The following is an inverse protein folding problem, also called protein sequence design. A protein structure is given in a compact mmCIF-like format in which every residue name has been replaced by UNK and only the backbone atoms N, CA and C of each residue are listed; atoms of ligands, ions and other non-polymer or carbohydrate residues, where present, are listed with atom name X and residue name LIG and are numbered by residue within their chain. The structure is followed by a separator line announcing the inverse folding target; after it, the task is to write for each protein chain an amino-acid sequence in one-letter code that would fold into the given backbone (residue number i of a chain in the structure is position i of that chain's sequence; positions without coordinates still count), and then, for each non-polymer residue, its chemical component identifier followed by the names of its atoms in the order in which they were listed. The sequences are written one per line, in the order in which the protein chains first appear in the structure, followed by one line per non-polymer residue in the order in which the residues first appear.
data_IF_112158895465
#
_entry.id   IF_112158895465
#
_cell.length_a   1.000
_cell.length_b   1.000
_cell.length_c   1.000
_cell.angle_alpha   90.00
_cell.angle_beta   90.00
_cell.angle_gamma   90.00
#
_symmetry.space_group_name_H-M   'P 1'
#
loop_
_entity.id
_entity.type
_entity.pdbx_description
1 polymer ?
#
# COMPACT_ATOMS: atom_id res chain seq x y z
N UNK A 1 42.27 -21.24 -29.72
CA UNK A 1 42.62 -20.80 -29.07
C UNK A 1 43.35 -21.10 -27.87
N UNK A 2 44.64 -21.18 -27.40
CA UNK A 2 44.23 -21.75 -26.19
C UNK A 2 44.62 -20.53 -24.97
N UNK A 3 43.64 -20.60 -23.99
CA UNK A 3 43.25 -19.57 -23.01
C UNK A 3 44.48 -20.16 -22.32
N UNK A 4 45.79 -19.29 -22.14
CA UNK A 4 46.65 -19.53 -21.38
C UNK A 4 46.20 -19.57 -19.57
N UNK A 5 46.00 -20.86 -19.02
CA UNK A 5 45.33 -20.38 -17.62
C UNK A 5 46.88 -19.78 -17.08
N UNK A 6 46.92 -18.56 -16.31
CA UNK A 6 47.99 -17.90 -15.70
C UNK A 6 48.22 -18.04 -14.36
N UNK A 7 49.47 -18.77 -13.85
CA UNK A 7 49.18 -19.11 -12.29
C UNK A 7 48.46 -18.63 -11.56
N UNK A 8 48.38 -18.85 -10.12
CA UNK A 8 47.61 -17.81 -9.44
C UNK A 8 48.95 -17.04 -8.67
N UNK A 9 49.74 -17.25 -8.61
CA UNK A 9 50.27 -16.13 -8.56
C UNK A 9 50.64 -14.47 -9.36
N UNK A 10 50.25 -15.11 -10.91
CA UNK A 10 50.34 -14.17 -11.44
C UNK A 10 49.16 -13.14 -11.29
N UNK A 11 48.20 -14.32 -11.27
CA UNK A 11 46.95 -13.65 -11.44
C UNK A 11 46.41 -12.62 -10.02
N UNK A 12 46.83 -12.98 -8.64
CA UNK A 12 47.06 -12.31 -7.82
C UNK A 12 48.17 -10.87 -7.54
N UNK A 13 49.41 -11.01 -8.65
CA UNK A 13 49.93 -10.01 -8.51
C UNK A 13 49.36 -8.85 -9.67
N UNK A 14 48.88 -9.40 -10.67
CA UNK A 14 48.07 -8.50 -11.74
C UNK A 14 46.71 -7.65 -11.02
N UNK A 15 45.94 -8.65 -10.09
CA UNK A 15 44.85 -8.26 -9.88
C UNK A 15 44.40 -6.77 -9.40
N UNK A 16 45.43 -6.07 -8.72
CA UNK A 16 45.54 -4.78 -8.06
C UNK A 16 44.87 -3.84 -9.13
N UNK A 17 45.46 -4.29 -10.43
CA UNK A 17 45.61 -3.21 -11.79
C UNK A 17 44.16 -3.21 -12.16
N UNK A 18 43.48 -4.22 -11.97
CA UNK A 18 42.07 -3.57 -12.08
C UNK A 18 40.93 -2.77 -11.31
N UNK A 19 41.71 -3.01 -9.79
CA UNK A 19 41.21 -2.36 -9.05
C UNK A 19 41.33 -0.58 -8.99
N UNK A 20 40.03 -0.22 -8.84
CA UNK A 20 40.51 1.44 -8.56
C UNK A 20 39.55 1.76 -6.93
N UNK A 21 40.16 3.17 -6.96
CA UNK A 21 39.50 3.82 -5.43
C UNK A 21 39.93 2.72 -4.17
N UNK A 22 38.69 2.82 -3.24
CA UNK A 22 38.73 1.84 -1.95
C UNK A 22 39.04 0.93 -2.00
N UNK A 23 38.75 -0.37 -2.94
CA UNK A 23 39.41 -1.99 -3.65
C UNK A 23 40.78 -1.81 -3.69
N UNK A 24 41.32 -0.69 -4.61
CA UNK A 24 43.01 -0.63 -4.66
C UNK A 24 43.53 -0.35 -3.15
N UNK A 25 42.93 0.05 -2.39
CA UNK A 25 43.71 0.95 -1.01
C UNK A 25 43.18 -0.01 0.15
N UNK A 26 42.33 -1.04 -0.15
CA UNK A 26 42.31 -2.24 0.51
C UNK A 26 43.31 -3.02 0.00
N UNK A 27 43.18 -3.60 -0.81
CA UNK A 27 44.15 -4.30 -1.56
C UNK A 27 45.96 -4.05 -1.02
N UNK A 28 46.13 -3.11 -1.05
CA UNK A 28 47.49 -2.51 -0.85
C UNK A 28 47.44 -2.69 0.41
N UNK A 29 46.02 -2.54 1.56
CA UNK A 29 46.36 -2.89 2.84
C UNK A 29 46.65 -4.09 3.75
N UNK A 30 46.80 -4.81 2.76
CA UNK A 30 46.44 -6.12 2.93
C UNK A 30 48.15 -7.07 3.67
N UNK A 31 48.42 -7.73 4.65
CA UNK A 31 49.86 -7.87 5.41
C UNK A 31 50.68 -8.61 4.13
N UNK A 32 52.18 -9.06 3.70
CA UNK A 32 52.67 -9.72 2.87
C UNK A 32 52.22 -10.99 3.30
N UNK A 33 51.88 -11.81 2.11
CA UNK A 33 51.98 -13.91 2.20
C UNK A 33 50.36 -13.55 2.73
N UNK A 34 49.60 -12.73 3.13
CA UNK A 34 48.22 -12.91 3.47
C UNK A 34 47.05 -13.41 2.40
N UNK A 35 47.71 -13.76 1.41
CA UNK A 35 46.88 -14.64 -0.04
C UNK A 35 47.62 -15.42 -0.65
N UNK A 36 47.70 -16.72 -0.64
CA UNK A 36 48.23 -18.03 -1.33
C UNK A 36 47.71 -18.01 -2.47
N UNK A 37 46.46 -17.93 -2.69
CA UNK A 37 46.12 -18.25 -4.29
C UNK A 37 45.16 -17.52 -4.54
N UNK A 38 44.66 -17.15 -6.19
CA UNK A 38 43.90 -16.60 -6.20
C UNK A 38 42.35 -16.42 -6.11
N UNK A 39 42.30 -18.21 -5.79
CA UNK A 39 40.03 -18.09 -5.07
C UNK A 39 40.35 -17.44 -3.97
N UNK A 40 41.47 -17.74 -3.03
CA UNK A 40 41.63 -17.34 -1.37
C UNK A 40 41.25 -15.50 -1.74
N UNK A 41 41.83 -14.54 -2.94
CA UNK A 41 41.90 -13.21 -2.87
C UNK A 41 40.67 -13.11 -3.34
N UNK A 42 39.69 -13.93 -4.25
CA UNK A 42 38.22 -13.76 -4.59
C UNK A 42 37.41 -13.70 -3.36
N UNK A 43 37.53 -14.65 -2.48
CA UNK A 43 36.72 -14.90 -1.24
C UNK A 43 36.95 -13.65 -0.78
N UNK A 44 37.74 -13.05 -0.39
CA UNK A 44 38.79 -11.93 0.99
C UNK A 44 37.93 -10.81 0.20
N UNK A 45 37.78 -10.78 -1.13
CA UNK A 45 37.60 -9.41 -2.11
C UNK A 45 35.70 -9.51 -2.00
N UNK A 46 34.97 -10.84 -2.31
CA UNK A 46 33.74 -10.54 -1.44
C UNK A 46 33.52 -10.63 -0.65
N UNK A 47 34.63 -10.91 0.30
CA UNK A 47 33.93 -10.67 1.64
C UNK A 47 33.85 -8.84 2.12
N UNK A 48 35.20 -8.57 1.62
CA UNK A 48 35.36 -6.60 1.79
C UNK A 48 34.14 -6.09 1.19
N UNK A 49 33.89 -6.89 -0.14
CA UNK A 49 33.11 -5.56 -0.90
C UNK A 49 31.96 -5.70 -1.38
N UNK A 50 31.31 -7.09 -1.45
CA UNK A 50 30.26 -7.87 -1.91
C UNK A 50 29.34 -8.01 -0.69
N UNK A 51 30.18 -7.87 0.56
CA UNK A 51 29.33 -8.78 1.80
C UNK A 51 28.36 -7.40 2.47
N UNK A 52 28.20 -6.50 1.92
CA UNK A 52 27.73 -4.97 2.53
C UNK A 52 26.95 -5.52 1.37
N UNK A 53 26.42 -6.08 0.37
CA UNK A 53 24.95 -6.39 -0.48
C UNK A 53 24.89 -7.41 -0.43
N UNK A 54 25.39 -8.53 1.02
CA UNK A 54 24.44 -9.47 1.03
C UNK A 54 23.65 -9.66 2.42
N UNK A 55 23.30 -8.46 2.99
CA UNK A 55 21.82 -8.32 3.53
C UNK A 55 20.87 -8.85 2.68
N UNK A 56 20.59 -10.02 2.15
CA UNK A 56 20.02 -10.99 1.52
C UNK A 56 18.58 -10.48 2.16
N UNK A 57 17.52 -9.77 2.36
CA UNK A 57 16.77 -9.05 2.94
C UNK A 57 16.17 -10.86 3.34
N UNK A 58 15.84 -11.21 4.56
CA UNK A 58 15.25 -12.46 5.07
C UNK A 58 13.79 -12.04 4.83
N UNK A 59 13.00 -13.00 5.31
CA UNK A 59 11.76 -13.48 6.22
C UNK A 59 11.20 -12.42 6.79
N UNK A 60 11.96 -11.60 8.09
CA UNK A 60 11.88 -10.98 8.93
C UNK A 60 11.73 -9.82 7.99
N UNK A 61 12.55 -9.31 7.00
CA UNK A 61 12.16 -8.32 6.40
C UNK A 61 10.71 -8.03 5.52
N UNK A 62 10.72 -9.27 4.95
CA UNK A 62 9.30 -9.02 4.18
C UNK A 62 7.64 -9.24 5.16
N UNK A 63 7.85 -9.36 6.17
CA UNK A 63 7.26 -9.62 7.37
C UNK A 63 7.27 -7.85 7.95
N UNK A 64 7.87 -6.62 7.81
CA UNK A 64 7.79 -6.03 8.35
C UNK A 64 7.29 -4.91 7.14
N UNK A 65 7.17 -4.83 6.08
CA UNK A 65 6.34 -4.40 5.05
C UNK A 65 4.73 -4.20 4.97
N UNK A 66 4.64 -3.11 5.69
CA UNK A 66 3.25 -2.74 6.13
C UNK A 66 2.54 -1.58 4.54
N UNK A 67 1.67 -1.74 4.25
CA UNK A 67 0.77 -0.75 2.77
C UNK A 67 1.00 0.74 4.39
N UNK A 68 0.56 1.50 3.60
CA UNK A 68 0.82 3.01 4.06
C UNK A 68 -0.63 3.25 4.07
N UNK A 69 -0.71 4.31 5.25
CA UNK A 69 -2.28 4.92 5.59
C UNK A 69 -3.00 5.85 3.70
N UNK A 70 -1.76 6.13 3.37
CA UNK A 70 -2.09 6.83 1.96
C UNK A 70 -1.56 5.96 0.78
N UNK A 71 -1.23 5.17 1.03
CA UNK A 71 -0.81 4.09 0.01
C UNK A 71 -2.10 3.10 -0.88
N UNK A 72 -2.08 3.07 -2.38
CA UNK A 72 -2.85 1.96 -2.40
C UNK A 72 -2.93 1.18 -2.65
N UNK A 73 -3.88 -0.13 -2.61
CA UNK A 73 -3.40 -1.44 -3.08
C UNK A 73 -2.44 -1.45 -4.14
N UNK A 74 -2.89 -1.19 -5.20
CA UNK A 74 -1.89 -1.40 -6.52
C UNK A 74 -0.37 -0.85 -5.86
N UNK A 75 0.01 0.16 -5.30
CA UNK A 75 1.38 0.74 -5.09
C UNK A 75 2.22 -0.06 -3.94
N UNK A 76 1.14 -0.98 -3.16
CA UNK A 76 1.47 -1.63 -1.83
C UNK A 76 1.90 -2.93 -2.48
N UNK A 77 1.33 -3.18 -3.74
CA UNK A 77 1.52 -4.72 -4.45
C UNK A 77 3.07 -4.49 -5.16
N UNK A 78 3.03 -3.35 -6.07
CA UNK A 78 4.03 -3.45 -6.71
C UNK A 78 5.45 -3.21 -5.69
N UNK A 79 5.36 -2.09 -4.62
CA UNK A 79 6.50 -1.97 -3.59
C UNK A 79 6.76 -3.06 -2.99
N UNK A 80 6.03 -4.09 -2.60
CA UNK A 80 6.00 -5.67 -1.78
C UNK A 80 6.49 -6.64 -3.01
N UNK A 81 6.30 -6.51 -4.02
CA UNK A 81 6.89 -7.43 -5.28
C UNK A 81 8.21 -7.00 -5.29
N UNK A 82 9.03 -5.71 -5.26
CA UNK A 82 9.80 -4.97 -5.50
C UNK A 82 11.27 -6.15 -4.48
N UNK A 83 10.81 -5.86 -3.69
CA UNK A 83 10.81 -6.19 -2.22
C UNK A 83 11.50 -7.63 -1.93
N UNK A 84 10.54 -8.21 -2.33
CA UNK A 84 10.14 -9.40 -2.30
C UNK A 84 11.31 -10.67 -3.29
N UNK A 85 11.64 -9.79 -4.26
CA UNK A 85 12.68 -10.31 -5.36
C UNK A 85 14.15 -10.12 -4.92
N UNK A 86 14.33 -9.18 -3.77
CA UNK A 86 15.55 -9.00 -2.99
C UNK A 86 16.03 -10.01 -2.16
N UNK A 87 14.86 -10.98 -1.59
CA UNK A 87 14.59 -12.01 -0.97
C UNK A 87 15.17 -12.94 -1.70
N UNK A 88 16.51 -14.10 -0.99
CA UNK A 88 16.67 -15.21 -1.73
C UNK A 88 15.98 -16.30 -0.44
N UNK A 89 15.53 -17.31 -1.51
CA UNK A 89 15.23 -18.55 -0.72
C UNK A 89 13.50 -18.67 -0.05
N UNK A 90 12.94 -17.85 -0.96
CA UNK A 90 11.79 -17.51 -0.16
C UNK A 90 10.51 -18.73 -0.55
N UNK A 91 10.15 -19.30 0.86
CA UNK A 91 8.95 -20.03 0.57
C UNK A 91 7.97 -19.69 0.38
N UNK A 92 7.06 -19.84 -0.27
CA UNK A 92 5.27 -19.63 -1.01
C UNK A 92 4.42 -18.96 0.29
N UNK A 93 4.42 -19.99 1.36
CA UNK A 93 4.05 -19.46 2.47
C UNK A 93 4.21 -18.53 3.52
N UNK A 94 5.46 -18.21 3.30
CA UNK A 94 6.14 -16.98 4.09
C UNK A 94 5.87 -15.81 3.22
N UNK A 95 6.08 -15.75 1.70
CA UNK A 95 4.91 -14.65 1.14
C UNK A 95 3.88 -14.44 1.19
N UNK A 96 3.50 -15.20 1.17
CA UNK A 96 1.54 -15.18 0.88
C UNK A 96 1.49 -14.42 2.75
N UNK A 97 1.52 -15.04 4.05
CA UNK A 97 1.89 -14.67 5.48
C UNK A 97 2.15 -13.42 5.63
N UNK A 98 3.50 -12.49 4.91
CA UNK A 98 4.07 -11.31 4.52
C UNK A 98 2.50 -10.28 3.86
N UNK A 99 2.68 -10.66 3.00
CA UNK A 99 1.46 -9.98 2.21
C UNK A 99 -0.13 -9.77 2.85
N UNK A 100 -0.47 -10.64 3.58
CA UNK A 100 -1.29 -10.83 4.72
C UNK A 100 -1.21 -9.73 5.88
N UNK A 101 -0.01 -10.32 5.94
CA UNK A 101 0.55 -9.14 7.47
C UNK A 101 0.74 -7.88 6.98
N UNK A 102 1.22 -7.41 5.75
CA UNK A 102 1.21 -6.40 5.79
C UNK A 102 0.27 -5.28 5.17
N UNK A 103 -1.11 -5.87 4.79
CA UNK A 103 -2.33 -4.88 4.31
C UNK A 103 -2.54 -4.45 5.61
N UNK A 104 -3.62 -3.29 4.80
CA UNK A 104 -4.52 -2.44 5.87
C UNK A 104 -5.35 -3.42 6.80
N UNK A 105 -5.94 -3.17 7.50
CA UNK A 105 -7.35 -3.65 8.14
C UNK A 105 -8.57 -3.73 7.17
N UNK A 106 -8.59 -3.46 6.67
CA UNK A 106 -9.52 -3.00 5.51
C UNK A 106 -10.31 -4.15 4.36
N UNK A 107 -11.44 -4.13 3.61
CA UNK A 107 -11.94 -5.05 3.05
C UNK A 107 -11.41 -6.40 2.91
N UNK A 108 -10.33 -5.90 1.87
CA UNK A 108 -9.55 -7.10 1.44
C UNK A 108 -8.82 -7.88 2.73
N UNK A 109 -8.10 -7.58 3.74
CA UNK A 109 -7.64 -8.14 4.90
C UNK A 109 -9.15 -9.05 5.25
N UNK A 110 -10.09 -8.31 5.83
CA UNK A 110 -11.15 -9.06 5.78
C UNK A 110 -11.63 -10.53 4.79
N UNK A 111 -11.92 -10.46 4.00
CA UNK A 111 -12.19 -11.44 2.75
C UNK A 111 -11.20 -12.09 2.67
N UNK A 112 -10.00 -11.85 2.75
CA UNK A 112 -8.47 -13.02 2.82
C UNK A 112 -8.80 -13.69 4.43
N UNK A 113 -9.21 -13.65 5.62
CA UNK A 113 -9.24 -13.57 6.76
C UNK A 113 -10.27 -14.60 6.72
N UNK A 114 -11.67 -14.41 6.11
CA UNK A 114 -12.75 -15.28 6.38
C UNK A 114 -12.50 -16.35 4.93
N UNK A 115 -11.41 -16.54 4.16
CA UNK A 115 -11.44 -17.28 3.26
C UNK A 115 -10.21 -16.96 2.95
N UNK A 116 -8.89 -18.05 3.56
CA UNK A 116 -8.10 -18.06 3.42
C UNK A 116 -7.32 -18.39 1.73
N UNK A 117 -6.70 -17.85 1.24
CA UNK A 117 -6.19 -18.36 -0.10
C UNK A 117 -5.34 -19.69 0.11
N UNK A 118 -5.53 -21.11 -0.93
CA UNK A 118 -4.91 -22.27 -0.83
C UNK A 118 -3.70 -21.85 -1.53
N UNK A 119 -2.88 -20.93 -2.25
CA UNK A 119 -1.47 -20.45 -2.59
C UNK A 119 -1.74 -19.12 -3.18
N UNK A 120 -0.43 -18.89 -3.44
CA UNK A 120 0.10 -17.48 -4.15
C UNK A 120 -0.91 -16.91 -5.16
N UNK A 121 -1.17 -17.63 -6.25
CA UNK A 121 -1.94 -17.28 -7.59
C UNK A 121 -2.69 -17.11 -6.86
N UNK A 122 -3.49 -17.53 -6.45
CA UNK A 122 -5.30 -17.61 -5.95
C UNK A 122 -5.18 -15.83 -4.68
N UNK A 123 -4.74 -15.64 -4.25
CA UNK A 123 -3.70 -14.48 -3.19
C UNK A 123 -3.79 -13.49 -4.27
N UNK A 124 -2.99 -13.62 -5.20
CA UNK A 124 -2.30 -12.34 -5.72
C UNK A 124 -3.84 -12.17 -6.91
N UNK A 125 -4.50 -13.06 -7.74
CA UNK A 125 -5.56 -12.87 -8.37
C UNK A 125 -7.04 -11.96 -7.62
N UNK A 126 -6.85 -12.39 -6.29
CA UNK A 126 -7.70 -11.93 -4.99
C UNK A 126 -7.37 -10.17 -4.88
N UNK A 127 -6.33 -9.92 -5.03
CA UNK A 127 -5.78 -8.85 -4.21
C UNK A 127 -5.73 -7.77 -5.43
N UNK A 128 -5.40 -8.54 -6.81
CA UNK A 128 -5.50 -7.81 -8.02
C UNK A 128 -6.80 -7.23 -8.36
N UNK A 129 -7.79 -8.12 -8.43
CA UNK A 129 -9.50 -7.93 -7.99
C UNK A 129 -9.83 -6.57 -7.39
N UNK A 130 -9.17 -6.79 -6.01
CA UNK A 130 -9.47 -5.75 -5.13
C UNK A 130 -8.76 -4.21 -5.80
N UNK A 131 -7.30 -4.39 -6.10
CA UNK A 131 -7.02 -3.25 -6.30
C UNK A 131 -8.03 -2.36 -7.71
N UNK A 132 -8.27 -3.06 -8.53
CA UNK A 132 -9.07 -2.72 -9.74
C UNK A 132 -10.27 -2.31 -8.92
N UNK A 133 -11.00 -2.62 -7.96
CA UNK A 133 -12.51 -2.30 -7.33
C UNK A 133 -12.24 -0.92 -6.63
N UNK A 134 -10.85 -0.84 -5.86
CA UNK A 134 -10.66 0.27 -5.32
C UNK A 134 -10.45 1.09 -6.55
N UNK A 135 -9.82 1.29 -7.23
CA UNK A 135 -9.52 2.58 -8.21
C UNK A 135 -10.80 3.05 -9.00
N UNK A 136 -12.13 1.82 -9.24
CA UNK A 136 -13.24 2.10 -9.74
C UNK A 136 -14.45 3.15 -8.50
N UNK A 137 -13.73 2.38 -7.21
CA UNK A 137 -14.28 3.09 -6.21
C UNK A 137 -13.67 4.79 -5.85
N UNK A 138 -12.95 4.27 -5.83
CA UNK A 138 -12.28 6.03 -5.94
C UNK A 138 -12.57 6.90 -7.36
N UNK A 139 -12.72 6.61 -8.64
CA UNK A 139 -13.59 7.69 -9.50
C UNK A 139 -14.71 7.51 -9.51
N UNK A 140 -15.45 6.77 -9.39
CA UNK A 140 -16.92 7.10 -8.70
C UNK A 140 -17.31 7.73 -7.68
N UNK A 141 -16.72 7.70 -6.58
CA UNK A 141 -16.57 8.81 -5.32
C UNK A 141 -16.24 10.36 -6.14
N UNK A 142 -15.11 10.33 -6.83
CA UNK A 142 -14.72 11.87 -7.55
C UNK A 142 -16.06 12.13 -8.46
N UNK A 143 -16.62 11.47 -9.48
CA UNK A 143 -17.59 11.74 -10.13
C UNK A 143 -19.26 11.98 -9.55
N UNK A 144 -19.11 11.61 -8.17
CA UNK A 144 -20.59 11.86 -7.30
C UNK A 144 -20.01 13.20 -6.77
N UNK A 145 -18.72 13.23 -5.85
CA UNK A 145 -18.29 14.64 -5.83
C UNK A 145 -18.51 16.07 -6.67
N UNK A 146 -18.32 15.46 -8.02
CA UNK A 146 -18.63 16.81 -9.18
C UNK A 146 -19.75 16.99 -8.94
N UNK A 147 -20.74 15.38 -9.51
CA UNK A 147 -22.09 15.88 -9.73
C UNK A 147 -22.90 16.75 -8.62
N UNK A 148 -22.14 16.60 -7.41
CA UNK A 148 -22.79 17.39 -6.06
C UNK A 148 -22.43 18.43 -6.29
N UNK A 149 -20.97 19.17 -6.40
CA UNK A 149 -20.75 21.30 -6.41
C UNK A 149 -21.16 21.23 -7.87
N UNK A 150 -21.50 20.76 -8.80
CA UNK A 150 -22.33 21.36 -9.86
C UNK A 150 -24.13 21.80 -9.25
N UNK A 151 -24.26 20.75 -8.92
CA UNK A 151 -25.72 20.87 -8.25
C UNK A 151 -26.19 21.92 -7.09
N UNK A 152 -25.02 22.01 -6.06
CA UNK A 152 -24.48 23.39 -5.49
C UNK A 152 -24.30 24.89 -5.62
N UNK A 153 -23.86 25.02 -7.44
CA UNK A 153 -23.19 26.08 -8.11
C UNK A 153 -24.84 26.88 -8.76
N UNK A 154 -25.85 26.37 -8.82
CA UNK A 154 -27.02 26.90 -9.54
C UNK A 154 -27.67 27.82 -8.77
N UNK A 155 -27.62 29.06 -9.52
CA UNK A 155 -27.96 30.08 -9.04
C UNK A 155 -28.93 30.19 -8.11
N UNK A 156 -29.09 31.14 -7.33
CA UNK A 156 -29.79 31.50 -5.90
C UNK A 156 -31.32 32.26 -6.66
N UNK A 157 -32.84 31.76 -6.43
CA UNK A 157 -33.68 32.12 -7.00
C UNK A 157 -33.46 33.70 -6.90
N UNK A 158 -33.43 34.33 -7.82
CA UNK A 158 -34.40 35.95 -7.93
C UNK A 158 -35.58 35.46 -7.24
N UNK A 159 -35.38 36.54 -6.04
CA UNK A 159 -37.27 36.55 -4.93
C UNK A 159 -37.75 37.79 -6.28
N UNK A 160 -38.39 37.27 -7.01
CA UNK A 160 -39.09 38.49 -7.61
C UNK A 160 -40.64 38.18 -6.96
N UNK A 161 -40.89 39.14 -5.68
CA UNK A 161 -42.05 40.01 -5.40
C UNK A 161 -43.08 39.55 -6.22
N UNK A 162 -44.25 38.85 -6.51
CA UNK A 162 -45.85 38.58 -6.77
C UNK A 162 -46.71 37.67 -5.91
N UNK A 163 -47.84 38.57 -6.00
CA UNK A 163 -48.61 38.19 -4.68
C UNK A 163 -49.13 36.28 -4.73
N UNK A 164 -49.62 35.36 -3.63
CA UNK A 164 -49.32 34.31 -3.06
C UNK A 164 -51.04 34.33 -3.33
N UNK A 165 -51.45 33.43 -4.07
CA UNK A 165 -53.04 33.15 -4.09
C UNK A 165 -52.95 32.49 -3.21
N UNK A 166 -53.44 32.25 -2.11
CA UNK A 166 -53.87 31.78 -0.78
C UNK A 166 -54.69 30.68 -1.50
N UNK A 167 -54.24 29.40 -1.39
CA UNK A 167 -55.46 28.36 -1.49
C UNK A 167 -56.71 28.17 -0.20
N UNK A 168 -57.81 28.14 -0.04
CA UNK A 168 -58.94 27.73 0.11
C UNK A 168 -58.82 26.31 1.57
N UNK A 169 -58.08 25.75 1.34
CA UNK A 169 -57.70 24.81 1.97
C UNK A 169 -57.55 24.60 3.60
N UNK A 170 -56.81 25.89 3.69
CA UNK A 170 -56.34 26.53 4.81
C UNK A 170 -57.25 27.06 6.03
N UNK A 171 -58.32 27.09 5.81
CA UNK A 171 -59.16 27.69 6.46
C UNK A 171 -60.12 26.66 7.46
N UNK A 172 -60.24 25.39 6.70
CA UNK A 172 -61.22 24.43 7.94
C UNK A 172 -60.58 23.50 8.96
N UNK A 173 -58.94 23.74 9.23
CA UNK A 173 -58.00 23.44 10.04
C UNK A 173 -57.66 23.87 11.32
N UNK A 174 -58.51 25.44 11.91
CA UNK A 174 -58.88 26.50 12.81
C UNK A 174 -59.75 26.28 13.15
N UNK A 175 -60.95 25.56 12.91
CA UNK A 175 -61.88 25.57 13.67
C UNK A 175 -62.15 24.42 14.63
N UNK A 176 -61.16 23.28 14.24
CA UNK A 176 -61.48 22.18 15.16
C UNK A 176 -60.42 22.30 15.80
N UNK A 177 -59.76 23.49 16.48
CA UNK A 177 -58.58 23.55 17.63
C UNK A 177 -59.27 24.50 19.03
N UNK A 178 -60.46 25.12 18.53
CA UNK A 178 -61.14 25.79 19.78
C UNK A 178 -62.19 25.18 20.39
N UNK A 179 -62.78 23.72 20.12
CA UNK A 179 -64.23 22.91 20.72
C UNK A 179 -63.10 22.04 21.76
N UNK A 180 -61.58 21.84 21.46
CA UNK A 180 -60.94 21.25 22.54
C UNK A 180 -60.84 22.02 24.26
N UNK A 181 -60.90 23.09 24.10
CA UNK A 181 -60.40 24.00 25.06
C UNK A 181 -61.28 23.72 25.95
N UNK A 182 -62.68 23.99 25.84
CA UNK A 182 -63.98 24.36 26.89
C UNK A 182 -64.69 22.91 27.14
N UNK A 183 -64.36 22.33 27.31
CA UNK A 183 -64.72 20.63 27.72
C UNK A 183 -63.95 20.57 29.56
N UNK A 184 -63.13 21.42 29.67
CA UNK A 184 -62.78 21.39 31.48
C UNK A 184 -62.62 22.41 32.25
N UNK A 185 -64.24 23.21 32.28
CA UNK A 185 -64.29 23.99 33.34
C UNK A 185 -65.56 23.59 33.67
N UNK A 186 -66.14 22.52 34.35
CA UNK A 186 -67.26 22.27 34.85
C UNK A 186 -67.49 21.07 35.66
N UNK A 187 -67.07 20.94 36.49
CA UNK A 187 -67.05 20.02 37.95
C UNK A 187 -66.98 20.79 39.23
N UNK A 188 -67.54 20.80 39.74
CA UNK A 188 -67.55 21.26 41.05
C UNK A 188 -69.32 20.87 41.63
N UNK A 189 -69.28 19.71 42.03
CA UNK A 189 -70.82 19.19 43.41
C UNK A 189 -70.54 19.41 44.66
N UNK A 190 -71.98 19.52 45.47
CA UNK A 190 -72.29 20.14 46.52
C UNK A 190 -71.89 20.00 47.96
#
# INVERSE_FOLDING_TARGET
MRVQTASDEIRCKTFPMFLKGKARLWFQGLAPGSIRSFPELGRQFVAQFVFSKTYSKNATHLMAIRQRPDESLRNFMTRFNAESLQVRDKDEKVVMAAFVNGLRVEELFYKLAEKPPGNLEELLTRAHAAANAEEVGRLKKESDREFGNRRGRGNPPEIKDGPTKKNVFDRLSREKVLLCHHSRRKATPP
#
